data_IF_967106625870
#
_entry.id   IF_967106625870
#
_cell.length_a   1.000
_cell.length_b   1.000
_cell.length_c   1.000
_cell.angle_alpha   90.00
_cell.angle_beta   90.00
_cell.angle_gamma   90.00
#
_symmetry.space_group_name_H-M   'P 1'
#
loop_
_entity.id
_entity.type
_entity.pdbx_description
1 polymer ?
#
# COMPACT_ATOMS: atom_id res chain seq x y z
N UNK A 1 -33.92 52.03 54.05
CA UNK A 1 -34.86 51.43 52.86
C UNK A 1 -33.32 52.09 51.91
N UNK A 2 -32.63 50.98 51.06
CA UNK A 2 -32.49 50.04 50.21
C UNK A 2 -32.22 50.76 49.01
N UNK A 3 -30.89 50.95 48.44
CA UNK A 3 -30.46 50.89 46.97
C UNK A 3 -29.24 50.36 47.06
N UNK A 4 -29.55 48.73 46.98
CA UNK A 4 -28.19 48.15 46.34
C UNK A 4 -27.12 48.92 46.01
N UNK A 5 -25.71 48.09 46.54
CA UNK A 5 -24.90 46.69 46.05
C UNK A 5 -25.33 46.69 44.77
N UNK A 6 -24.21 46.72 44.26
CA UNK A 6 -22.46 45.80 44.08
C UNK A 6 -21.71 46.30 43.39
N UNK A 7 -20.18 46.81 43.70
CA UNK A 7 -19.14 46.18 43.39
C UNK A 7 -19.17 44.99 42.54
N UNK A 8 -18.23 45.78 41.77
CA UNK A 8 -16.82 45.09 40.91
C UNK A 8 -17.15 43.42 41.00
N UNK A 9 -17.04 43.02 39.52
CA UNK A 9 -16.85 41.46 39.23
C UNK A 9 -16.75 41.06 37.84
N UNK A 10 -15.19 41.64 37.43
CA UNK A 10 -14.42 41.28 36.51
C UNK A 10 -14.79 39.41 36.65
N UNK A 11 -15.93 39.42 35.52
CA UNK A 11 -15.89 37.96 35.37
C UNK A 11 -15.16 37.36 33.85
N UNK A 12 -13.77 36.87 34.68
CA UNK A 12 -12.73 35.72 34.08
C UNK A 12 -13.46 34.83 33.53
N UNK A 13 -13.81 34.70 31.81
CA UNK A 13 -14.34 33.39 31.29
C UNK A 13 -12.73 32.47 31.38
N UNK A 14 -11.99 32.61 32.31
CA UNK A 14 -11.26 30.75 32.27
C UNK A 14 -12.31 29.76 31.95
N UNK A 15 -12.41 29.68 30.62
CA UNK A 15 -13.37 28.38 29.78
C UNK A 15 -11.63 27.44 29.80
N UNK A 16 -11.61 26.77 30.24
CA UNK A 16 -10.86 25.68 30.16
C UNK A 16 -11.30 24.71 28.56
N UNK A 17 -10.51 25.61 27.95
CA UNK A 17 -10.84 24.73 26.29
C UNK A 17 -9.86 23.29 26.31
N UNK A 18 -10.25 22.37 26.63
CA UNK A 18 -9.37 21.52 26.15
C UNK A 18 -8.32 21.51 25.70
N UNK A 19 -7.02 21.29 26.21
CA UNK A 19 -5.55 20.69 25.79
C UNK A 19 -6.08 19.06 25.49
N UNK A 20 -6.65 19.38 23.89
CA UNK A 20 -6.02 17.88 23.20
C UNK A 20 -5.30 18.65 22.03
N UNK A 21 -3.97 18.43 22.28
CA UNK A 21 -3.08 18.33 21.16
C UNK A 21 -3.17 17.27 20.47
N UNK A 22 -4.33 17.42 19.04
CA UNK A 22 -4.35 16.15 18.39
C UNK A 22 -2.85 16.62 18.01
N UNK A 23 -2.54 15.86 18.35
CA UNK A 23 -1.20 14.50 17.60
C UNK A 23 -2.23 14.53 16.04
N UNK A 24 -2.23 14.72 15.50
CA UNK A 24 -2.42 14.13 13.88
C UNK A 24 -0.90 13.52 13.88
N UNK A 25 -0.50 12.28 14.24
CA UNK A 25 -0.23 11.25 13.76
C UNK A 25 -1.45 11.33 12.55
N UNK A 26 -0.83 12.19 11.54
CA UNK A 26 -0.70 11.51 10.01
C UNK A 26 0.16 10.65 10.37
N UNK A 27 0.56 9.32 10.88
CA UNK A 27 1.05 8.34 10.03
C UNK A 27 0.47 7.99 8.89
N UNK A 28 1.10 8.80 7.75
CA UNK A 28 0.89 8.32 6.34
C UNK A 28 1.40 7.17 6.81
N UNK A 29 0.40 6.25 7.06
CA UNK A 29 1.05 4.65 6.63
C UNK A 29 2.38 4.41 5.47
N UNK A 30 3.24 4.29 5.90
CA UNK A 30 4.28 3.88 4.83
C UNK A 30 3.54 2.94 4.12
N UNK A 31 3.07 2.89 3.15
CA UNK A 31 2.66 1.27 2.32
C UNK A 31 3.52 0.48 2.19
N UNK A 32 3.95 -0.73 3.04
CA UNK A 32 4.81 -0.94 2.95
C UNK A 32 4.53 -1.90 1.62
N UNK A 33 5.59 -2.68 1.00
CA UNK A 33 5.75 -3.39 -0.28
C UNK A 33 6.05 -4.50 -0.25
N UNK A 34 5.44 -5.31 -0.67
CA UNK A 34 7.01 -6.97 -1.18
C UNK A 34 7.22 -6.91 -2.37
N UNK A 35 8.03 -6.86 -3.03
CA UNK A 35 8.25 -7.11 -4.05
C UNK A 35 8.32 -8.43 -4.76
N UNK A 36 8.02 -9.08 -5.86
CA UNK A 36 7.99 -10.53 -6.34
C UNK A 36 8.25 -10.20 -7.67
N UNK A 37 9.97 -10.78 -8.01
CA UNK A 37 10.23 -10.95 -9.65
C UNK A 37 9.78 -12.24 -10.56
N UNK A 38 9.12 -11.92 -11.62
CA UNK A 38 8.44 -12.95 -12.59
C UNK A 38 10.19 -14.03 -13.07
N UNK A 39 10.26 -15.11 -12.60
CA UNK A 39 11.56 -15.73 -13.10
C UNK A 39 10.88 -16.90 -14.15
N UNK A 40 9.63 -16.99 -14.58
CA UNK A 40 9.44 -18.14 -15.64
C UNK A 40 9.16 -16.98 -16.88
N UNK A 41 9.27 -17.55 -17.84
CA UNK A 41 9.14 -17.04 -19.17
C UNK A 41 8.48 -17.38 -20.12
N UNK A 42 6.93 -18.07 -19.05
CA UNK A 42 5.83 -18.44 -19.63
C UNK A 42 4.56 -17.85 -20.04
N UNK A 43 3.51 -17.85 -20.22
CA UNK A 43 2.20 -17.10 -19.52
C UNK A 43 1.24 -17.58 -19.32
N UNK A 44 1.64 -19.12 -19.44
CA UNK A 44 1.01 -20.32 -18.25
C UNK A 44 1.23 -20.29 -16.98
N UNK A 45 2.27 -19.56 -16.72
CA UNK A 45 3.17 -19.45 -15.05
C UNK A 45 2.46 -18.53 -14.13
N UNK A 46 2.60 -17.33 -15.07
CA UNK A 46 1.99 -15.91 -14.72
C UNK A 46 0.90 -15.84 -13.07
N UNK A 47 0.21 -17.18 -12.96
CA UNK A 47 -0.57 -17.04 -11.64
C UNK A 47 -0.02 -17.72 -10.60
N UNK A 48 0.97 -18.51 -10.72
CA UNK A 48 1.75 -19.26 -10.51
C UNK A 48 2.70 -18.78 -9.25
N UNK A 49 2.57 -18.55 -7.74
CA UNK A 49 3.58 -17.88 -6.91
C UNK A 49 4.58 -18.69 -7.02
N UNK A 50 4.80 -19.87 -7.68
CA UNK A 50 6.19 -20.86 -7.65
C UNK A 50 7.14 -19.95 -8.57
N UNK A 51 6.40 -18.96 -9.38
CA UNK A 51 6.91 -18.48 -10.89
C UNK A 51 7.99 -17.05 -10.26
N UNK A 52 7.48 -17.04 -8.90
CA UNK A 52 8.05 -15.66 -8.38
C UNK A 52 9.11 -16.01 -7.39
N UNK A 53 10.03 -14.92 -7.36
CA UNK A 53 11.36 -14.94 -6.29
C UNK A 53 10.61 -13.74 -5.52
N UNK A 54 11.03 -13.77 -4.62
CA UNK A 54 10.97 -12.29 -3.51
C UNK A 54 12.17 -11.51 -3.91
N UNK A 55 12.05 -10.19 -3.98
CA UNK A 55 13.34 -9.35 -4.29
C UNK A 55 13.17 -8.30 -2.70
N UNK A 56 14.34 -7.37 -3.07
CA UNK A 56 14.68 -6.13 -2.27
C UNK A 56 13.86 -5.21 -3.42
N UNK A 57 13.39 -4.09 -3.19
CA UNK A 57 12.41 -2.92 -3.98
C UNK A 57 13.89 -2.23 -4.69
N UNK A 58 13.57 -2.70 -6.08
CA UNK A 58 14.73 -2.67 -7.23
C UNK A 58 14.42 -0.90 -7.75
N UNK A 59 15.67 -0.99 -7.52
CA UNK A 59 16.38 0.87 -8.16
C UNK A 59 16.48 1.12 -9.19
N UNK A 60 15.74 0.39 -10.08
CA UNK A 60 16.55 0.16 -11.37
C UNK A 60 15.76 -1.24 -12.11
N UNK A 61 14.89 -1.21 -13.22
CA UNK A 61 14.10 -2.32 -14.04
C UNK A 61 15.78 -3.10 -13.87
N UNK A 62 15.30 -4.53 -13.04
CA UNK A 62 15.71 -5.90 -13.42
C UNK A 62 15.94 -6.80 -14.75
N UNK A 63 14.47 -7.06 -14.97
CA UNK A 63 14.47 -7.25 -16.87
C UNK A 63 14.37 -6.53 -18.17
N UNK A 64 14.81 -6.72 -18.89
CA UNK A 64 15.00 -6.32 -20.18
C UNK A 64 13.06 -5.45 -20.20
N UNK A 65 13.06 -4.54 -20.81
CA UNK A 65 11.70 -3.59 -21.06
C UNK A 65 11.05 -4.13 -22.36
N UNK A 66 9.89 -5.04 -22.03
CA UNK A 66 8.95 -5.80 -22.72
C UNK A 66 7.47 -5.24 -22.31
N UNK A 67 6.21 -5.88 -23.02
CA UNK A 67 4.99 -6.15 -22.75
C UNK A 67 4.24 -7.11 -22.51
N UNK A 68 5.05 -8.51 -23.07
CA UNK A 68 4.35 -9.50 -23.01
C UNK A 68 4.04 -10.60 -21.47
N UNK A 69 4.60 -10.25 -20.32
CA UNK A 69 5.04 -11.04 -18.89
C UNK A 69 5.25 -9.41 -18.33
N UNK A 70 4.67 -10.22 -16.75
CA UNK A 70 5.68 -8.89 -15.84
C UNK A 70 6.93 -9.60 -15.19
N UNK A 71 7.89 -8.64 -15.15
CA UNK A 71 9.23 -8.54 -14.50
C UNK A 71 9.19 -8.19 -12.88
N UNK A 72 8.40 -7.55 -12.44
CA UNK A 72 8.12 -7.57 -11.35
C UNK A 72 6.86 -6.84 -10.52
N UNK A 73 5.88 -7.45 -9.92
CA UNK A 73 4.92 -7.03 -9.25
C UNK A 73 5.34 -6.34 -8.02
N UNK A 74 4.57 -5.42 -7.43
CA UNK A 74 4.62 -4.40 -6.49
C UNK A 74 3.68 -4.54 -5.44
N UNK A 75 3.54 -5.77 -4.44
CA UNK A 75 1.87 -6.06 -3.92
C UNK A 75 2.36 -4.71 -2.11
N UNK A 76 1.15 -5.46 -1.64
CA UNK A 76 0.80 -5.12 -0.13
C UNK A 76 1.36 -6.21 0.58
N UNK A 77 2.26 -5.22 1.40
CA UNK A 77 3.73 -6.13 2.61
C UNK A 77 3.22 -7.32 3.15
N UNK A 78 1.52 -6.88 3.35
CA UNK A 78 0.49 -8.50 3.60
C UNK A 78 0.91 -9.52 3.34
N UNK A 79 1.52 -9.83 1.73
CA UNK A 79 1.49 -10.53 0.60
C UNK A 79 2.98 -10.82 0.70
N UNK A 80 3.28 -11.31 1.52
CA UNK A 80 4.70 -11.72 2.31
C UNK A 80 5.43 -13.26 2.20
N UNK A 81 4.45 -14.19 1.47
CA UNK A 81 4.99 -15.63 1.29
C UNK A 81 4.35 -16.01 -0.10
N UNK A 82 5.16 -17.22 -0.74
CA UNK A 82 4.39 -17.45 -2.11
C UNK A 82 3.40 -17.97 -2.18
N UNK A 83 2.70 -18.40 -0.83
CA UNK A 83 1.09 -19.23 -0.91
C UNK A 83 0.39 -18.16 -1.05
N UNK A 84 0.67 -16.79 -0.11
CA UNK A 84 -0.22 -15.61 -0.12
C UNK A 84 -0.08 -14.92 -1.49
N UNK A 85 0.99 -15.13 -2.39
CA UNK A 85 0.91 -14.61 -3.73
C UNK A 85 0.27 -15.16 -4.97
N UNK A 86 0.38 -16.40 -4.60
CA UNK A 86 -0.58 -17.48 -5.49
C UNK A 86 -1.58 -17.04 -5.43
N UNK A 87 -2.52 -17.15 -3.84
CA UNK A 87 -3.94 -16.90 -3.25
C UNK A 87 -4.53 -15.54 -4.09
N UNK A 88 -3.26 -14.69 -4.18
CA UNK A 88 -3.34 -13.22 -4.91
C UNK A 88 -3.94 -13.04 -6.23
N UNK A 89 -2.94 -13.83 -6.74
CA UNK A 89 -2.51 -13.87 -8.20
C UNK A 89 -3.73 -14.77 -8.48
N UNK A 90 -4.78 -15.63 -8.22
CA UNK A 90 -5.31 -16.29 -8.10
C UNK A 90 -6.97 -15.79 -8.29
N UNK A 91 -7.16 -14.70 -7.71
CA UNK A 91 -8.34 -14.00 -7.65
C UNK A 91 -8.76 -13.19 -8.56
N UNK A 92 -9.80 -14.06 -9.21
CA UNK A 92 -9.90 -13.83 -10.22
C UNK A 92 -11.42 -12.50 -10.57
N UNK A 93 -11.60 -12.46 -9.14
CA UNK A 93 -12.36 -10.98 -9.02
C UNK A 93 -11.53 -9.81 -9.25
N UNK A 94 -10.19 -10.06 -9.18
CA UNK A 94 -8.90 -8.89 -8.97
C UNK A 94 -8.27 -8.91 -10.97
N UNK A 95 -8.15 -10.32 -10.88
CA UNK A 95 -7.34 -10.76 -12.19
C UNK A 95 -8.38 -11.61 -13.01
N UNK A 96 -9.15 -11.22 -13.64
CA UNK A 96 -9.88 -11.86 -14.78
C UNK A 96 -9.04 -12.88 -15.67
N UNK A 97 -8.14 -12.23 -16.01
CA UNK A 97 -7.18 -13.10 -17.05
C UNK A 97 -5.65 -12.65 -16.27
N UNK A 98 -4.58 -13.28 -17.20
CA UNK A 98 -3.07 -13.22 -16.73
C UNK A 98 -2.72 -11.55 -17.20
N UNK A 99 -3.21 -11.29 -18.60
CA UNK A 99 -2.93 -10.16 -19.05
C UNK A 99 -3.08 -9.09 -17.96
N UNK A 100 -3.96 -9.10 -16.89
CA UNK A 100 -4.62 -7.78 -16.04
C UNK A 100 -3.34 -8.03 -15.01
N UNK A 101 -2.12 -9.13 -14.66
CA UNK A 101 -1.34 -9.50 -13.47
C UNK A 101 -0.46 -8.88 -14.13
N UNK A 102 -0.17 -9.06 -15.85
CA UNK A 102 0.82 -8.36 -16.39
C UNK A 102 0.71 -6.87 -16.49
N UNK A 103 -0.43 -6.32 -16.43
CA UNK A 103 -0.86 -5.00 -16.48
C UNK A 103 -0.52 -3.93 -15.14
N UNK A 104 -0.81 -4.58 -14.12
CA UNK A 104 -0.33 -4.66 -12.66
C UNK A 104 1.17 -4.36 -12.37
N UNK A 105 2.08 -4.95 -12.96
CA UNK A 105 3.31 -4.99 -13.03
C UNK A 105 4.30 -4.12 -13.08
N UNK A 106 5.08 -3.66 -11.99
CA UNK A 106 5.96 -2.50 -11.76
C UNK A 106 6.74 -2.35 -13.06
N UNK A 107 7.46 -3.37 -13.12
CA UNK A 107 8.09 -3.66 -14.63
C UNK A 107 7.56 -4.74 -15.27
N UNK A 108 7.66 -5.00 -16.50
CA UNK A 108 7.49 -5.80 -17.48
C UNK A 108 8.78 -6.32 -18.59
N UNK A 109 8.52 -7.64 -19.14
CA UNK A 109 9.39 -7.84 -19.87
C UNK A 109 8.58 -8.67 -21.28
N UNK A 110 9.82 -8.67 -22.56
CA UNK A 110 9.55 -9.76 -23.35
C UNK A 110 9.47 -10.72 -22.97
N UNK A 111 8.25 -11.90 -23.61
CA UNK A 111 8.28 -13.34 -23.52
C UNK A 111 9.25 -13.93 -24.25
N UNK A 112 10.38 -15.18 -23.37
CA UNK A 112 11.46 -15.71 -24.24
C UNK A 112 10.75 -16.43 -25.18
#
# INVERSE_FOLDING_TARGET
MNLKKMSLGLVALVGFGLLITMNAFTSISKQNFTYWQYESGRISDIREGASYSPIAAPSVAPCENGTDLPCVLKVDASIDTQDKLNTYLHDTATFPTASDITNTAMYKKEAE
#
